data_IF_937365542473
#
_entry.id   IF_937365542473
#
_cell.length_a   1.000
_cell.length_b   1.000
_cell.length_c   1.000
_cell.angle_alpha   90.00
_cell.angle_beta   90.00
_cell.angle_gamma   90.00
#
_symmetry.space_group_name_H-M   'P 1'
#
loop_
_entity.id
_entity.type
_entity.pdbx_description
1 polymer ?
#
# COMPACT_ATOMS: atom_id res chain seq x y z
N UNK A 1 9.05 -14.55 11.55
CA UNK A 1 8.94 -13.39 10.76
C UNK A 1 8.17 -12.86 9.66
N UNK A 2 6.99 -12.81 9.77
CA UNK A 2 5.73 -13.09 8.94
C UNK A 2 6.46 -12.43 7.46
N UNK A 3 6.56 -12.28 6.49
CA UNK A 3 7.01 -11.59 5.59
C UNK A 3 5.86 -10.89 4.73
N UNK A 4 5.77 -9.88 5.14
CA UNK A 4 5.44 -8.57 4.59
C UNK A 4 4.87 -8.32 2.90
N UNK A 5 4.57 -7.77 2.22
CA UNK A 5 4.30 -7.79 0.84
C UNK A 5 5.19 -6.33 0.56
N UNK A 6 5.64 -5.23 1.03
CA UNK A 6 6.50 -4.27 1.16
C UNK A 6 7.72 -4.49 1.39
N UNK A 7 8.03 -5.60 1.72
CA UNK A 7 9.78 -6.43 1.98
C UNK A 7 10.08 -6.89 0.03
N UNK A 8 8.84 -6.67 -0.61
CA UNK A 8 9.20 -7.40 -1.55
C UNK A 8 8.96 -6.21 -2.79
N UNK A 9 8.50 -5.34 -2.05
CA UNK A 9 8.91 -4.14 -3.45
C UNK A 9 10.03 -3.28 -3.79
N UNK A 10 10.49 -2.72 -4.67
CA UNK A 10 11.69 -2.32 -5.36
C UNK A 10 11.55 -0.90 -5.70
N UNK A 11 12.25 -0.09 -5.55
CA UNK A 11 12.64 1.03 -5.76
C UNK A 11 12.27 1.70 -7.09
N UNK A 12 11.57 2.96 -7.45
CA UNK A 12 10.93 3.52 -6.22
C UNK A 12 9.68 2.87 -5.45
N UNK A 13 10.37 2.89 -4.18
CA UNK A 13 8.40 2.51 -3.14
C UNK A 13 8.55 3.96 -2.52
N UNK A 14 7.42 3.86 -2.04
CA UNK A 14 7.09 5.33 -1.03
C UNK A 14 6.34 5.02 -0.02
N UNK A 15 6.84 5.64 1.21
CA UNK A 15 5.73 5.28 2.59
C UNK A 15 4.63 6.20 2.32
N UNK A 16 3.40 5.83 2.76
CA UNK A 16 2.15 6.71 2.02
C UNK A 16 2.20 7.56 3.62
N UNK A 17 1.69 6.57 4.52
CA UNK A 17 0.74 6.52 6.07
C UNK A 17 1.22 5.62 7.05
N UNK A 18 1.63 6.11 7.73
CA UNK A 18 1.95 5.09 9.00
C UNK A 18 1.00 5.53 10.13
N UNK A 19 0.25 4.34 10.86
CA UNK A 19 -0.42 3.86 12.07
C UNK A 19 0.52 4.45 13.06
N UNK A 20 0.05 5.82 14.38
CA UNK A 20 1.08 5.88 15.95
C UNK A 20 1.82 5.05 16.11
N UNK A 21 2.78 5.68 15.25
CA UNK A 21 5.10 4.31 15.62
C UNK A 21 5.02 3.95 17.50
N UNK A 22 4.77 4.91 17.78
CA UNK A 22 4.90 4.37 19.46
C UNK A 22 3.79 3.82 19.92
N UNK A 23 2.87 3.17 18.95
CA UNK A 23 2.27 1.47 19.74
C UNK A 23 2.99 0.35 19.36
N UNK A 24 2.79 -0.69 19.82
CA UNK A 24 3.10 -2.15 19.63
C UNK A 24 2.77 -2.60 18.66
N UNK A 25 1.27 -2.27 18.19
CA UNK A 25 0.57 -2.79 16.46
C UNK A 25 0.50 -1.59 15.71
N UNK A 26 1.43 -1.60 14.52
CA UNK A 26 1.21 -0.60 13.81
C UNK A 26 1.33 -0.78 12.31
N UNK A 27 0.38 0.33 11.54
CA UNK A 27 -0.52 -0.13 10.23
C UNK A 27 0.63 1.00 9.43
N UNK A 28 1.11 0.70 8.90
CA UNK A 28 1.51 1.40 7.34
C UNK A 28 1.36 1.11 6.02
N UNK A 29 1.10 2.07 5.08
CA UNK A 29 0.67 2.35 3.64
C UNK A 29 2.03 2.50 3.32
N UNK A 30 2.34 1.32 1.89
CA UNK A 30 3.28 1.42 0.78
C UNK A 30 2.67 1.24 -0.48
N UNK A 31 3.02 2.08 -2.09
CA UNK A 31 2.91 2.27 -2.80
C UNK A 31 4.49 2.07 -3.59
N UNK A 32 4.63 0.58 -4.37
CA UNK A 32 5.92 0.64 -5.28
C UNK A 32 5.27 -0.56 -6.56
N UNK A 33 6.97 -1.26 -6.59
CA UNK A 33 6.49 -2.28 -7.71
C UNK A 33 7.13 -3.51 -6.99
N UNK A 34 5.90 -4.65 -7.67
CA UNK A 34 6.90 -6.06 -7.09
C UNK A 34 7.73 -6.60 -8.01
N UNK A 35 8.61 -7.45 -8.24
CA UNK A 35 9.89 -8.30 -9.19
C UNK A 35 8.69 -8.25 -10.92
N UNK A 36 7.50 -8.14 -11.46
CA UNK A 36 6.73 -8.67 -12.29
C UNK A 36 6.85 -7.07 -12.79
N UNK A 37 6.81 -6.58 -12.42
CA UNK A 37 6.59 -5.01 -13.03
C UNK A 37 5.29 -4.33 -12.18
N UNK A 38 4.72 -4.67 -11.94
CA UNK A 38 3.04 -4.49 -11.66
C UNK A 38 3.01 -3.21 -10.25
N UNK A 39 2.13 -2.45 -10.58
CA UNK A 39 2.19 -1.12 -9.64
C UNK A 39 1.50 -2.19 -8.20
N UNK A 40 1.69 -1.80 -7.09
CA UNK A 40 1.20 -2.17 -5.66
C UNK A 40 1.32 -1.16 -4.66
N UNK A 41 0.08 -1.23 -4.17
CA UNK A 41 -0.28 -0.31 -3.06
C UNK A 41 -0.53 -1.58 -2.24
N UNK A 42 0.57 -1.83 -0.79
CA UNK A 42 -0.10 -2.67 0.32
C UNK A 42 -0.28 -1.78 1.88
N UNK A 43 -1.13 -2.47 2.50
CA UNK A 43 -1.05 -1.88 3.56
C UNK A 43 -0.31 -3.33 4.72
N UNK A 44 0.49 -3.05 5.48
CA UNK A 44 0.90 -3.34 6.10
C UNK A 44 0.50 -3.46 7.56
N UNK A 45 0.01 -4.92 8.62
CA UNK A 45 0.32 -4.69 9.77
C UNK A 45 1.41 -5.55 10.91
N UNK A 46 2.21 -4.41 11.38
CA UNK A 46 3.04 -5.09 12.24
C UNK A 46 2.67 -5.18 13.82
N UNK A 47 2.43 -6.10 14.45
CA UNK A 47 3.02 -6.55 15.29
C UNK A 47 4.24 -6.85 16.38
N UNK A 48 4.70 -5.67 16.63
CA UNK A 48 6.25 -5.85 17.52
C UNK A 48 6.30 -6.64 18.53
N UNK A 49 4.86 -6.86 19.37
CA UNK A 49 4.99 -8.28 20.46
C UNK A 49 4.93 -9.33 20.26
N UNK A 50 4.35 -9.30 19.29
CA UNK A 50 3.58 -10.94 18.60
C UNK A 50 3.85 -11.08 16.92
N UNK A 51 5.00 -11.36 16.32
CA UNK A 51 5.76 -10.76 14.90
C UNK A 51 4.80 -12.23 14.46
N UNK A 52 4.50 -13.23 14.81
CA UNK A 52 3.47 -14.51 14.01
C UNK A 52 2.11 -13.38 14.01
N UNK A 53 1.34 -12.78 14.52
CA UNK A 53 0.40 -12.16 13.53
C UNK A 53 0.32 -10.70 12.42
N UNK A 54 1.62 -10.97 12.46
CA UNK A 54 1.80 -9.64 10.98
C UNK A 54 1.22 -10.06 9.85
N UNK A 55 0.65 -9.22 9.10
CA UNK A 55 -0.29 -9.51 7.74
C UNK A 55 -0.13 -8.56 7.05
N UNK A 56 -0.61 -8.56 5.86
CA UNK A 56 -0.61 -7.58 4.75
C UNK A 56 -1.43 -7.84 4.00
N UNK A 57 -2.17 -6.87 3.22
CA UNK A 57 -3.19 -7.13 2.06
C UNK A 57 -2.90 -5.64 0.75
N UNK A 58 -2.76 -5.97 0.18
CA UNK A 58 -2.03 -5.26 -1.27
C UNK A 58 -3.67 -5.46 -2.44
N UNK A 59 -3.52 -4.14 -2.99
CA UNK A 59 -4.07 -3.84 -4.01
C UNK A 59 -2.84 -4.15 -5.54
N UNK A 60 -2.88 -4.99 -6.56
CA UNK A 60 -2.47 -5.04 -7.54
C UNK A 60 -2.44 -5.17 -8.57
N UNK A 61 -2.20 -3.38 -9.07
CA UNK A 61 -2.74 -3.36 -10.90
C UNK A 61 -2.23 -3.93 -11.33
N UNK A 62 -2.85 -4.54 -12.53
CA UNK A 62 -2.02 -5.29 -13.90
C UNK A 62 -1.25 -3.71 -14.58
N UNK A 63 -0.37 -4.61 -15.29
CA UNK A 63 1.24 -3.83 -16.01
C UNK A 63 0.43 -2.96 -17.21
N UNK A 64 -0.51 -3.79 -17.90
CA UNK A 64 -0.96 -2.73 -18.79
C UNK A 64 -2.07 -1.39 -18.41
N UNK A 65 -2.91 -1.55 -17.61
CA UNK A 65 -3.40 -0.58 -17.34
C UNK A 65 -2.65 0.43 -15.86
N UNK A 66 -1.62 0.15 -15.37
CA UNK A 66 -0.66 0.85 -14.68
C UNK A 66 0.18 2.06 -15.82
N UNK A 67 0.61 1.01 -16.92
CA UNK A 67 1.42 2.42 -18.07
C UNK A 67 0.09 2.67 -18.71
N UNK A 68 -1.07 2.34 -18.82
CA UNK A 68 -2.20 3.86 -19.41
C UNK A 68 -2.30 4.86 -18.60
N UNK A 69 -2.42 4.53 -17.02
CA UNK A 69 -2.42 5.75 -16.15
C UNK A 69 -1.73 6.67 -15.92
N UNK A 70 0.16 5.92 -16.17
CA UNK A 70 1.25 6.46 -16.24
C UNK A 70 1.14 7.57 -17.40
N UNK A 71 0.60 7.29 -18.61
CA UNK A 71 0.69 8.11 -19.88
C UNK A 71 -0.26 8.81 -20.07
N UNK A 72 -1.66 8.85 -19.36
CA UNK A 72 -2.86 9.73 -18.56
C UNK A 72 -2.58 11.06 -18.11
N UNK A 73 -1.65 10.48 -17.31
CA UNK A 73 -0.73 11.56 -16.24
C UNK A 73 0.59 12.20 -16.71
N UNK A 74 0.82 11.86 -17.76
CA UNK A 74 2.06 12.00 -18.26
C UNK A 74 3.18 11.88 -17.38
N UNK A 75 3.35 11.44 -16.98
CA UNK A 75 4.39 10.47 -16.30
C UNK A 75 5.40 9.23 -16.39
N UNK A 76 6.44 9.25 -15.83
CA UNK A 76 7.06 7.91 -16.19
C UNK A 76 6.63 7.10 -15.55
N UNK A 77 6.43 5.50 -16.15
CA UNK A 77 5.52 4.53 -15.34
C UNK A 77 6.10 4.15 -14.13
N UNK A 78 7.84 4.39 -14.10
CA UNK A 78 8.42 4.13 -13.13
C UNK A 78 8.19 5.45 -11.95
N UNK A 79 7.53 6.27 -12.40
CA UNK A 79 7.57 7.12 -10.92
C UNK A 79 6.15 7.36 -10.69
N UNK A 80 5.19 6.20 -10.88
CA UNK A 80 3.70 6.39 -10.31
C UNK A 80 3.69 6.30 -8.92
N UNK A 81 5.07 5.44 -8.38
CA UNK A 81 4.62 5.52 -6.55
C UNK A 81 4.99 6.36 -5.80
N UNK A 82 5.43 7.38 -6.94
CA UNK A 82 5.89 8.52 -6.19
C UNK A 82 4.71 9.53 -6.66
N UNK A 83 4.42 9.32 -7.73
CA UNK A 83 2.71 10.46 -8.14
C UNK A 83 1.40 9.85 -7.01
N UNK A 84 1.45 8.66 -6.89
CA UNK A 84 0.68 8.36 -5.73
C UNK A 84 0.81 8.94 -4.69
N UNK A 85 2.06 8.95 -3.98
CA UNK A 85 2.32 8.90 -2.30
C UNK A 85 2.04 10.72 -2.85
N UNK A 86 2.15 11.92 -3.51
CA UNK A 86 2.34 13.28 -3.97
C UNK A 86 0.96 13.43 -3.73
N UNK A 87 -0.08 12.47 -4.39
CA UNK A 87 -1.44 12.67 -4.60
C UNK A 87 -2.02 12.54 -3.17
N UNK A 88 -1.93 11.32 -2.30
CA UNK A 88 -1.92 11.24 -1.27
C UNK A 88 -1.46 12.09 0.38
N UNK A 89 -0.57 13.29 -0.28
CA UNK A 89 0.13 14.22 0.82
C UNK A 89 -0.51 15.06 1.87
N UNK A 90 -1.74 15.05 1.49
CA UNK A 90 -3.15 15.67 2.76
C UNK A 90 -3.28 14.00 3.90
N UNK A 91 -3.17 12.87 3.47
CA UNK A 91 -3.13 12.16 4.58
C UNK A 91 -2.16 11.97 5.51
N UNK A 92 -0.70 12.54 4.67
CA UNK A 92 0.26 12.43 5.67
C UNK A 92 0.55 13.70 6.57
N UNK A 93 -0.33 14.58 6.55
CA UNK A 93 -0.54 15.99 7.73
C UNK A 93 -1.27 15.85 9.06
N UNK A 94 -2.45 14.09 8.85
CA UNK A 94 -2.73 13.97 9.65
C UNK A 94 -1.80 12.98 10.84
N UNK A 95 -1.91 13.76 12.40
CA UNK A 95 -1.29 13.75 13.09
C UNK A 95 -1.90 12.55 14.28
N UNK A 96 -0.80 11.32 14.29
CA UNK A 96 -0.95 9.97 15.24
C UNK A 96 -2.38 9.21 14.57
N UNK A 97 -2.07 9.35 13.31
CA UNK A 97 -3.47 8.13 12.79
C UNK A 97 -3.67 7.00 13.18
N UNK A 98 -5.23 6.66 13.20
CA UNK A 98 -5.31 5.82 13.66
C UNK A 98 -5.46 4.38 12.57
N UNK A 99 -5.94 3.18 12.89
CA UNK A 99 -6.02 2.08 11.61
C UNK A 99 -7.58 1.91 11.12
N UNK A 100 -8.14 2.91 11.39
CA UNK A 100 -9.26 3.60 10.68
C UNK A 100 -8.90 4.55 9.41
N UNK A 101 -7.92 5.44 10.05
CA UNK A 101 -7.29 6.44 8.85
C UNK A 101 -6.67 5.64 7.79
N UNK A 102 -5.98 5.00 8.60
CA UNK A 102 -4.66 4.20 7.60
C UNK A 102 -5.87 3.27 6.64
N UNK A 103 -6.60 2.73 6.75
CA UNK A 103 -7.59 2.18 5.96
C UNK A 103 -8.62 2.95 5.41
N UNK A 104 -9.20 3.81 5.63
CA UNK A 104 -9.82 4.82 4.92
C UNK A 104 -8.65 5.22 3.65
N UNK A 105 -7.88 5.63 4.00
CA UNK A 105 -6.38 6.09 3.00
C UNK A 105 -6.41 5.29 2.18
N UNK A 106 -5.91 3.71 2.54
CA UNK A 106 -5.82 2.75 1.18
C UNK A 106 -6.99 2.43 0.86
N UNK A 107 -8.24 2.59 1.36
CA UNK A 107 -9.70 2.91 0.40
C UNK A 107 -9.72 3.89 -0.88
N UNK A 108 -9.65 4.91 -0.50
CA UNK A 108 -9.41 5.99 -1.76
C UNK A 108 -8.01 5.67 -2.14
N UNK A 109 -7.03 5.25 -2.18
CA UNK A 109 -6.40 5.05 -3.46
C UNK A 109 -6.96 3.87 -4.70
N UNK A 110 -7.77 2.97 -3.83
CA UNK A 110 -7.96 1.72 -4.35
C UNK A 110 -9.20 2.26 -5.04
N UNK A 111 -10.26 3.59 -4.67
CA UNK A 111 -10.71 4.11 -5.17
C UNK A 111 -10.69 4.94 -6.24
N UNK A 112 -9.40 5.52 -6.09
CA UNK A 112 -9.00 6.81 -7.35
C UNK A 112 -8.17 5.06 -8.51
N UNK A 113 -7.60 4.63 -8.36
CA UNK A 113 -7.36 3.59 -8.87
C UNK A 113 -8.28 2.96 -9.91
N UNK A 114 -9.44 2.59 -9.28
CA UNK A 114 -11.06 2.08 -10.54
C UNK A 114 -11.07 3.52 -10.84
N UNK A 115 -11.08 4.62 -10.55
CA UNK A 115 -11.81 5.80 -11.15
C UNK A 115 -10.87 6.16 -12.78
N UNK A 116 -9.35 5.87 -12.54
CA UNK A 116 -8.13 5.72 -13.62
C UNK A 116 -8.85 4.62 -14.38
N UNK A 117 -9.28 3.62 -14.62
CA UNK A 117 -9.95 2.65 -15.01
C UNK A 117 -9.13 1.60 -14.74
N UNK A 118 -8.05 1.20 -13.63
CA UNK A 118 -7.46 0.45 -13.83
C UNK A 118 -8.02 -0.56 -13.07
N UNK A 119 -7.97 -1.81 -13.30
CA UNK A 119 -8.30 -3.22 -12.83
C UNK A 119 -6.97 -3.55 -11.88
N UNK A 120 -7.49 -3.97 -10.71
CA UNK A 120 -6.16 -4.64 -9.64
C UNK A 120 -7.08 -5.94 -8.86
N UNK A 121 -6.62 -6.82 -8.28
CA UNK A 121 -6.78 -7.72 -8.06
C UNK A 121 -5.87 -7.76 -6.30
N UNK A 122 -6.66 -8.11 -4.94
CA UNK A 122 -6.44 -8.18 -4.43
C UNK A 122 -5.90 -9.24 -3.57
N UNK A 123 -4.56 -8.86 -3.06
CA UNK A 123 -3.66 -10.38 -2.58
C UNK A 123 -3.59 -9.77 -1.14
N UNK A 124 -3.57 -10.95 -0.12
CA UNK A 124 -3.22 -11.25 1.02
C UNK A 124 -1.98 -11.79 1.38
N UNK A 125 -1.07 -11.52 2.32
CA UNK A 125 -0.83 -12.60 3.78
C UNK A 125 -1.46 -12.56 5.19
N UNK A 126 -0.97 -14.05 5.71
CA UNK A 126 -1.90 -14.16 6.90
C UNK A 126 -1.25 -14.41 8.37
N UNK A 127 -1.62 -13.62 9.21
CA UNK A 127 -0.83 -14.94 10.67
C UNK A 127 -1.53 -15.02 11.38
N UNK A 128 -0.95 -15.80 12.23
CA UNK A 128 -1.71 -16.65 12.82
C UNK A 128 -3.23 -16.72 13.48
N UNK A 129 -3.53 -18.25 13.18
CA UNK A 129 -4.71 -18.26 13.23
C UNK A 129 -5.71 -17.69 12.07
N UNK A 130 -4.92 -17.10 10.73
CA UNK A 130 -5.50 -16.84 9.64
C UNK A 130 -5.96 -15.54 10.17
N UNK A 131 -5.63 -14.68 11.07
CA UNK A 131 -5.03 -13.40 11.17
C UNK A 131 -4.83 -12.14 10.07
N UNK A 132 -5.71 -11.32 9.50
CA UNK A 132 -5.86 -10.42 8.60
C UNK A 132 -5.71 -8.90 8.73
N UNK A 133 -5.42 -8.21 7.76
CA UNK A 133 -5.34 -6.93 7.91
C UNK A 133 -6.34 -6.44 6.76
N UNK A 134 -7.37 -5.69 7.34
CA UNK A 134 -8.19 -5.03 5.88
C UNK A 134 -8.62 -6.02 5.14
#
# INVERSE_FOLDING_TARGET
MGKHISDSLYSPCCHIMSSDEDQPLVMDIYVGFNISGQLVVCVDLHDYDEPEYNCSTAAVVNLEDSHKMARHHRVKHSHLPIFIAECMEEWGEVINPNFNQVRDCFKEITECLLDEGCRFKIVRTYGRGSHMCC
#
